data_IF_416282607957
#
_entry.id   IF_416282607957
#
_cell.length_a   1.000
_cell.length_b   1.000
_cell.length_c   1.000
_cell.angle_alpha   90.00
_cell.angle_beta   90.00
_cell.angle_gamma   90.00
#
_symmetry.space_group_name_H-M   'P 1'
#
loop_
_entity.id
_entity.type
_entity.pdbx_description
1 polymer ?
#
# COMPACT_ATOMS: atom_id res chain seq x y z
N UNK A 1 -9.13 5.65 16.50
CA UNK A 1 -7.97 6.60 17.85
C UNK A 1 -9.29 7.77 17.96
N UNK A 2 -9.53 8.61 19.00
CA UNK A 2 -9.77 9.83 18.87
C UNK A 2 -8.60 11.06 17.79
N UNK A 3 -9.10 11.53 17.89
CA UNK A 3 -8.31 12.92 17.29
C UNK A 3 -7.26 13.39 18.38
N UNK A 4 -7.57 13.66 19.69
CA UNK A 4 -6.42 13.94 20.73
C UNK A 4 -5.32 12.37 20.49
N UNK A 5 -6.00 11.06 20.43
CA UNK A 5 -5.20 9.92 20.63
C UNK A 5 -4.08 10.21 19.38
N UNK A 6 -4.52 10.50 18.25
CA UNK A 6 -4.11 10.65 16.51
C UNK A 6 -2.42 11.58 16.92
N UNK A 7 -3.22 12.97 17.47
CA UNK A 7 -2.18 13.82 17.41
C UNK A 7 -0.91 13.65 18.39
N UNK A 8 -1.29 13.01 19.68
CA UNK A 8 0.12 12.42 20.79
C UNK A 8 0.40 11.42 19.86
N UNK A 9 -0.05 10.31 18.98
CA UNK A 9 0.12 9.24 18.42
C UNK A 9 1.66 9.84 17.10
N UNK A 10 1.33 11.15 16.58
CA UNK A 10 1.93 11.18 15.88
C UNK A 10 3.26 12.42 16.25
N UNK A 11 2.67 13.04 17.30
CA UNK A 11 3.96 13.63 18.16
C UNK A 11 4.88 12.40 18.95
N UNK A 12 4.69 11.94 19.53
CA UNK A 12 5.63 10.75 19.48
C UNK A 12 6.23 10.43 18.82
N UNK A 13 5.59 9.44 17.60
CA UNK A 13 6.39 8.64 16.93
C UNK A 13 6.91 9.71 16.10
N UNK A 14 6.67 11.14 15.44
CA UNK A 14 8.25 11.52 14.75
C UNK A 14 9.00 11.78 15.18
N UNK A 15 10.47 11.68 14.00
CA UNK A 15 11.32 11.42 14.16
C UNK A 15 12.32 12.56 13.05
N UNK A 16 13.36 13.45 13.21
CA UNK A 16 13.96 13.95 12.37
C UNK A 16 14.61 13.75 11.01
N UNK A 17 13.73 13.66 9.90
CA UNK A 17 14.08 13.08 9.03
C UNK A 17 13.32 11.81 8.14
N UNK A 18 12.04 11.66 8.89
CA UNK A 18 10.68 11.09 8.42
C UNK A 18 10.01 11.91 7.44
N UNK A 19 10.06 11.01 6.17
CA UNK A 19 9.75 11.94 5.01
C UNK A 19 8.27 11.82 4.73
N UNK A 20 7.64 10.85 5.21
CA UNK A 20 6.39 10.30 4.95
C UNK A 20 5.56 9.65 6.20
N UNK A 21 4.11 9.80 6.26
CA UNK A 21 3.39 9.32 6.96
C UNK A 21 2.33 8.65 6.20
N UNK A 22 1.79 7.08 6.33
CA UNK A 22 0.81 5.56 6.01
C UNK A 22 -0.35 6.02 6.95
N UNK A 23 -1.65 7.04 6.60
CA UNK A 23 -2.55 6.47 7.22
C UNK A 23 -3.67 5.39 6.43
N UNK A 24 -3.78 3.98 6.95
CA UNK A 24 -4.33 2.99 6.28
C UNK A 24 -5.52 2.67 7.70
N UNK A 25 -6.46 2.22 7.52
CA UNK A 25 -7.62 1.30 8.28
C UNK A 25 -8.57 0.47 7.98
N UNK A 26 -9.16 0.22 8.89
CA UNK A 26 -10.65 -0.37 8.16
C UNK A 26 -11.47 0.45 7.97
N UNK A 27 -12.63 0.07 7.41
CA UNK A 27 -13.97 0.98 7.35
C UNK A 27 -14.29 0.62 8.55
N UNK A 28 -14.82 1.70 8.97
CA UNK A 28 -15.23 2.27 11.17
C UNK A 28 -16.78 2.66 10.87
N UNK A 29 -17.87 1.93 10.82
CA UNK A 29 -18.93 2.97 10.85
C UNK A 29 -19.34 4.00 11.88
N UNK A 30 -18.60 3.89 12.89
CA UNK A 30 -18.87 5.01 13.65
C UNK A 30 -18.34 6.35 13.07
N UNK A 31 -17.34 6.21 12.56
CA UNK A 31 -16.48 7.72 11.96
C UNK A 31 -17.02 7.88 10.85
N UNK A 32 -17.69 9.38 10.25
CA UNK A 32 -17.86 9.76 9.71
C UNK A 32 -16.64 10.32 8.61
N UNK A 33 -17.20 11.02 7.61
CA UNK A 33 -16.10 11.75 6.74
C UNK A 33 -15.57 12.79 7.22
N UNK A 34 -16.37 13.58 8.34
CA UNK A 34 -15.70 14.75 9.16
C UNK A 34 -14.63 14.26 9.78
N UNK A 35 -14.67 13.13 10.39
CA UNK A 35 -13.74 12.54 11.11
C UNK A 35 -12.45 12.35 10.64
N UNK A 36 -12.55 11.92 9.06
CA UNK A 36 -11.25 11.95 8.53
C UNK A 36 -10.36 12.89 8.28
N UNK A 37 -11.55 14.11 7.62
CA UNK A 37 -11.32 15.43 7.64
C UNK A 37 -9.97 15.95 8.76
N UNK A 38 -11.14 15.65 9.81
CA UNK A 38 -10.15 16.25 11.20
C UNK A 38 -8.81 15.72 11.42
N UNK A 39 -8.73 14.30 11.11
CA UNK A 39 -7.63 13.48 11.01
C UNK A 39 -6.16 14.28 10.63
N UNK A 40 -6.72 14.14 9.29
CA UNK A 40 -6.01 14.64 8.19
C UNK A 40 -5.03 15.88 8.62
N UNK A 41 -6.05 17.32 8.79
CA UNK A 41 -5.83 18.26 9.53
C UNK A 41 -4.70 18.33 10.35
N UNK A 42 -5.37 17.00 11.42
CA UNK A 42 -4.44 17.16 12.86
C UNK A 42 -3.25 16.86 12.48
N UNK A 43 -2.87 15.99 11.88
CA UNK A 43 -1.70 15.23 11.43
C UNK A 43 -0.67 16.18 10.87
N UNK A 44 -1.22 17.05 9.87
CA UNK A 44 -0.93 18.65 9.15
C UNK A 44 -0.57 19.36 10.19
N UNK A 45 -1.18 19.64 11.27
CA UNK A 45 -0.75 20.58 12.50
C UNK A 45 0.54 19.92 12.66
N UNK A 46 0.57 18.73 13.35
CA UNK A 46 2.05 18.40 14.18
C UNK A 46 2.99 17.81 13.06
N UNK A 47 2.58 17.35 11.98
CA UNK A 47 3.95 16.94 11.48
C UNK A 47 4.65 17.92 10.67
N UNK A 48 5.79 18.16 10.41
CA UNK A 48 6.23 19.25 9.37
C UNK A 48 5.95 19.20 7.63
N UNK A 49 5.79 20.39 6.77
CA UNK A 49 5.36 20.43 6.02
C UNK A 49 5.67 19.23 4.80
N UNK A 50 7.14 19.19 4.98
CA UNK A 50 7.72 18.06 4.24
C UNK A 50 7.61 16.60 4.15
N UNK A 51 7.01 16.54 5.63
CA UNK A 51 5.99 15.10 5.89
C UNK A 51 5.22 15.08 4.40
N UNK A 52 4.95 13.60 3.09
CA UNK A 52 4.09 13.33 2.90
C UNK A 52 2.62 13.20 3.41
N UNK A 53 1.73 13.06 3.38
CA UNK A 53 0.68 12.09 3.96
C UNK A 53 0.40 11.89 3.07
N UNK A 54 0.40 10.10 2.81
CA UNK A 54 0.10 9.11 2.17
C UNK A 54 -1.16 8.33 3.21
N UNK A 55 -2.51 8.82 2.53
CA UNK A 55 -3.84 8.53 3.44
C UNK A 55 -4.61 7.58 2.13
N UNK A 56 -5.50 6.71 3.25
CA UNK A 56 -6.75 6.02 2.55
C UNK A 56 -6.87 4.98 1.14
N UNK A 57 -6.79 3.64 1.34
CA UNK A 57 -7.48 3.08 0.35
C UNK A 57 -8.60 3.53 -0.17
N UNK A 58 -8.64 3.02 -1.82
CA UNK A 58 -9.92 2.87 -2.40
C UNK A 58 -11.17 2.57 -1.64
N UNK A 59 -10.79 1.55 -0.85
CA UNK A 59 -12.09 0.98 -0.24
C UNK A 59 -12.74 2.15 1.08
N UNK A 60 -11.66 2.93 1.35
CA UNK A 60 -12.01 3.79 2.35
C UNK A 60 -12.89 5.04 2.05
N UNK A 61 -11.91 5.49 0.57
CA UNK A 61 -12.39 6.65 -0.08
C UNK A 61 -13.75 6.44 -0.58
N UNK A 62 -14.59 4.95 -0.99
CA UNK A 62 -15.34 4.17 -1.10
C UNK A 62 -16.80 4.67 -0.44
N UNK A 63 -15.90 4.52 0.77
CA UNK A 63 -17.19 4.78 2.28
C UNK A 63 -16.96 5.55 2.56
N UNK A 64 -16.29 6.36 2.04
CA UNK A 64 -16.64 8.08 2.78
C UNK A 64 -17.65 8.72 1.57
N UNK A 65 -16.81 8.61 0.45
CA UNK A 65 -18.18 8.69 -0.78
C UNK A 65 -19.68 8.68 -0.27
N UNK A 66 -19.90 7.24 -0.52
CA UNK A 66 -20.76 6.88 0.12
C UNK A 66 -21.97 7.46 1.02
N UNK A 67 -20.73 7.52 2.62
CA UNK A 67 -21.73 8.16 3.54
C UNK A 67 -21.83 9.07 3.61
N UNK A 68 -21.35 10.02 2.72
CA UNK A 68 -20.60 11.33 3.03
C UNK A 68 -22.15 12.09 1.51
N UNK A 69 -22.49 11.11 1.13
CA UNK A 69 -23.56 11.20 -0.03
C UNK A 69 -22.86 12.45 -1.20
N UNK A 70 -20.75 12.17 -1.06
CA UNK A 70 -20.19 13.13 -1.88
C UNK A 70 -19.37 12.61 -3.18
N UNK A 71 -19.67 12.96 -4.42
CA UNK A 71 -18.78 12.61 -5.27
C UNK A 71 -17.23 11.99 -5.18
N UNK A 72 -16.75 11.11 -5.55
CA UNK A 72 -15.38 10.39 -5.45
C UNK A 72 -14.67 11.75 -5.29
N UNK A 73 -14.89 12.62 -6.47
CA UNK A 73 -13.97 13.67 -6.94
C UNK A 73 -14.12 14.90 -5.41
N UNK A 74 -14.87 15.02 -5.29
CA UNK A 74 -15.13 15.73 -4.18
C UNK A 74 -14.39 15.42 -2.69
N UNK A 75 -14.73 14.13 -2.45
CA UNK A 75 -13.98 13.50 -1.34
C UNK A 75 -12.60 13.91 -0.96
N UNK A 76 -11.93 13.07 -2.59
CA UNK A 76 -10.72 13.50 -2.78
C UNK A 76 -9.64 14.62 -3.17
N UNK A 77 -10.92 15.54 -3.36
CA UNK A 77 -10.54 16.98 -3.65
C UNK A 77 -10.52 17.43 -1.76
N UNK A 78 -11.49 17.23 -1.39
CA UNK A 78 -11.41 17.73 0.07
C UNK A 78 -10.31 17.37 1.38
N UNK A 79 -10.14 16.34 1.30
CA UNK A 79 -9.01 15.35 1.72
C UNK A 79 -7.64 15.76 1.23
N UNK A 80 -7.43 16.02 -0.18
CA UNK A 80 -6.47 16.83 -1.01
C UNK A 80 -6.12 18.42 0.00
N UNK A 81 -7.03 18.86 -0.27
CA UNK A 81 -6.93 20.83 0.51
C UNK A 81 -6.39 20.48 1.71
N UNK A 82 -6.58 18.99 2.88
CA UNK A 82 -6.11 18.95 4.16
C UNK A 82 -4.99 18.70 4.34
N UNK A 83 -4.04 18.71 2.96
CA UNK A 83 -2.81 17.67 2.94
C UNK A 83 -2.44 16.69 2.21
N UNK A 84 -4.01 15.42 2.10
CA UNK A 84 -3.70 14.26 1.69
C UNK A 84 -2.93 14.44 0.10
N UNK A 85 -1.97 14.04 0.07
CA UNK A 85 -0.54 13.95 -0.95
C UNK A 85 -0.57 12.81 -1.94
N UNK A 86 -0.75 11.52 -1.47
CA UNK A 86 -1.11 10.06 -2.15
C UNK A 86 -1.90 9.61 -1.64
N UNK A 87 -2.11 8.06 -2.81
CA UNK A 87 -3.24 6.84 -2.08
C UNK A 87 -2.27 5.64 -2.09
N UNK A 88 -2.26 5.17 -0.74
CA UNK A 88 -1.41 4.05 -0.63
C UNK A 88 -3.21 3.17 -1.77
N UNK A 89 -1.85 1.91 -1.63
CA UNK A 89 -2.24 1.00 -3.16
C UNK A 89 -3.81 -0.35 -2.69
N UNK A 90 -3.77 -0.29 -0.93
CA UNK A 90 -5.14 -1.15 -0.53
C UNK A 90 -5.82 -0.85 -0.71
N UNK A 91 -6.65 -2.85 -0.91
CA UNK A 91 -8.37 -2.75 -1.10
C UNK A 91 -8.40 -3.13 -2.66
N UNK A 92 -7.32 -3.70 -3.45
CA UNK A 92 -7.38 -4.20 -4.82
C UNK A 92 -8.04 -5.94 -4.65
N UNK A 93 -6.86 -6.33 -3.55
CA UNK A 93 -7.30 -7.56 -3.81
C UNK A 93 -7.00 -8.65 -4.61
N UNK A 94 -7.78 -8.96 -5.44
CA UNK A 94 -7.90 -9.68 -7.00
C UNK A 94 -9.55 -9.18 -7.15
N UNK A 95 -9.18 -9.01 -8.84
CA UNK A 95 -10.49 -7.91 -9.34
C UNK A 95 -11.18 -8.90 -9.90
N UNK A 96 -11.00 -9.96 -10.04
CA UNK A 96 -11.93 -10.89 -10.23
C UNK A 96 -13.41 -11.41 -9.76
N UNK A 97 -14.57 -11.52 -9.98
CA UNK A 97 -15.46 -10.79 -9.53
C UNK A 97 -15.94 -12.12 -8.57
N UNK A 98 -15.83 -13.21 -9.07
CA UNK A 98 -15.55 -14.64 -9.13
C UNK A 98 -14.97 -14.84 -7.62
N UNK A 99 -13.65 -14.48 -7.43
CA UNK A 99 -12.76 -14.48 -6.27
C UNK A 99 -13.34 -13.30 -5.54
N UNK A 100 -13.38 -12.13 -5.42
CA UNK A 100 -14.03 -11.29 -4.88
C UNK A 100 -15.26 -11.32 -3.76
N UNK A 101 -16.24 -11.91 -4.61
CA UNK A 101 -17.59 -12.46 -3.31
C UNK A 101 -16.71 -13.46 -2.87
N UNK A 102 -16.52 -14.08 -2.67
CA UNK A 102 -15.62 -15.36 -1.23
C UNK A 102 -14.83 -14.87 -0.59
N UNK A 103 -13.81 -13.59 -0.83
CA UNK A 103 -12.85 -13.48 -0.42
C UNK A 103 -13.05 -11.35 0.44
N UNK A 104 -13.77 -10.72 -0.04
CA UNK A 104 -13.83 -9.38 -0.10
C UNK A 104 -15.68 -9.09 -0.38
N UNK A 105 -16.44 -9.63 -0.05
CA UNK A 105 -17.67 -9.43 -0.70
C UNK A 105 -18.25 -8.00 -0.22
N UNK A 106 -18.40 -7.25 0.93
CA UNK A 106 -18.17 -5.95 1.76
C UNK A 106 -17.60 -5.06 0.67
N UNK A 107 -16.44 -5.33 0.48
CA UNK A 107 -15.68 -3.91 -0.26
C UNK A 107 -16.12 -3.88 -1.71
N UNK A 108 -16.00 -2.70 -1.96
CA UNK A 108 -16.26 -2.12 -3.32
C UNK A 108 -15.57 -2.93 -4.96
N UNK A 109 -16.70 -2.82 -5.58
CA UNK A 109 -16.01 -3.53 -6.84
C UNK A 109 -14.73 -3.51 -7.28
N UNK A 110 -14.12 -3.96 -8.09
CA UNK A 110 -12.89 -3.54 -9.28
C UNK A 110 -12.95 -2.59 -9.92
N UNK A 111 -14.25 -2.28 -10.56
CA UNK A 111 -14.12 -1.04 -11.40
C UNK A 111 -14.37 0.42 -10.82
N UNK A 112 -15.33 -0.14 -9.33
CA UNK A 112 -14.98 1.11 -8.19
C UNK A 112 -13.55 1.88 -7.90
N UNK A 113 -13.08 0.70 -7.61
CA UNK A 113 -11.49 0.97 -7.22
C UNK A 113 -10.63 1.35 -8.14
N UNK A 114 -10.94 0.88 -9.40
CA UNK A 114 -10.17 1.82 -10.66
C UNK A 114 -10.45 2.83 -11.01
N UNK A 115 -11.89 3.35 -10.50
CA UNK A 115 -12.39 4.91 -10.84
C UNK A 115 -12.18 5.51 -10.02
N UNK A 116 -12.10 5.18 -8.80
CA UNK A 116 -11.33 6.00 -7.45
C UNK A 116 -9.92 6.83 -8.02
N UNK A 117 -8.86 5.57 -7.86
CA UNK A 117 -7.55 5.60 -8.85
C UNK A 117 -7.47 6.49 -10.16
N UNK A 118 -8.25 6.12 -10.77
CA UNK A 118 -8.54 7.14 -12.10
C UNK A 118 -9.18 8.86 -12.08
N UNK A 119 -9.78 8.86 -10.40
CA UNK A 119 -10.47 10.46 -10.40
C UNK A 119 -8.85 10.51 -9.62
N UNK A 120 -8.38 10.06 -8.20
CA UNK A 120 -7.48 10.67 -8.06
C UNK A 120 -5.94 11.54 -8.89
N UNK A 121 -6.01 10.42 -9.83
CA UNK A 121 -5.21 10.48 -10.97
C UNK A 121 -5.34 11.87 -11.78
N UNK A 122 -6.17 12.38 -12.14
CA UNK A 122 -7.00 13.28 -12.76
C UNK A 122 -6.88 14.49 -11.58
N UNK A 123 -6.83 14.40 -10.71
CA UNK A 123 -6.75 15.27 -9.48
C UNK A 123 -5.05 15.62 -9.25
N UNK A 124 -4.30 15.31 -10.27
CA UNK A 124 -2.50 15.08 -9.75
C UNK A 124 -2.52 14.32 -8.96
N UNK A 125 -3.43 13.43 -8.34
CA UNK A 125 -2.04 12.56 -6.76
C UNK A 125 -1.50 11.47 -7.75
N UNK A 126 -0.35 10.99 -7.01
CA UNK A 126 -0.06 9.93 -7.38
C UNK A 126 -0.69 8.76 -6.39
N UNK A 127 -0.13 7.29 -7.18
CA UNK A 127 -1.04 6.39 -6.10
C UNK A 127 -0.12 5.06 -5.74
N UNK A 128 -0.67 3.84 -5.32
CA UNK A 128 -0.15 2.54 -5.47
C UNK A 128 -0.81 1.50 -5.96
N UNK A 129 -0.33 0.74 -5.98
CA UNK A 129 -1.51 -0.70 -6.78
C UNK A 129 -0.84 -2.23 -5.82
N UNK A 130 -1.80 -2.48 -5.88
CA UNK A 130 -1.62 -4.10 -4.89
C UNK A 130 -2.29 -5.08 -5.87
N UNK A 131 -1.73 -6.18 -5.69
CA UNK A 131 -2.51 -7.29 -5.92
C UNK A 131 -2.43 -8.59 -4.48
N UNK A 132 -3.11 -9.25 -4.34
CA UNK A 132 -2.93 -10.14 -2.97
C UNK A 132 -3.19 -11.24 -3.79
N UNK A 133 -2.37 -12.12 -3.76
CA UNK A 133 -1.88 -13.62 -4.55
C UNK A 133 -1.41 -14.76 -3.61
N UNK A 134 -1.68 -15.83 -4.10
CA UNK A 134 -1.10 -17.32 -3.56
C UNK A 134 -2.88 -17.99 -2.46
N UNK A 135 -3.73 -17.42 -2.77
CA UNK A 135 -5.31 -17.75 -2.15
C UNK A 135 -5.82 -18.74 -2.99
N UNK A 136 -6.65 -18.89 -3.01
CA UNK A 136 -8.08 -19.11 -4.39
C UNK A 136 -8.34 -18.55 -5.63
N UNK A 137 -7.03 -17.58 -6.25
CA UNK A 137 -7.05 -16.90 -7.19
C UNK A 137 -6.52 -18.11 -8.21
N UNK A 138 -6.84 -18.14 -9.47
CA UNK A 138 -6.37 -18.68 -10.59
C UNK A 138 -5.10 -17.71 -11.29
N UNK A 139 -4.45 -18.51 -11.98
CA UNK A 139 -3.40 -17.45 -12.54
C UNK A 139 -3.84 -16.94 -13.87
N UNK A 140 -4.83 -17.03 -14.60
CA UNK A 140 -5.78 -16.32 -15.47
C UNK A 140 -6.10 -15.11 -14.56
N UNK A 141 -6.80 -14.75 -13.32
CA UNK A 141 -7.03 -13.66 -12.54
C UNK A 141 -6.09 -13.38 -12.25
N UNK A 142 -5.00 -13.89 -11.61
CA UNK A 142 -3.92 -12.43 -11.33
C UNK A 142 -3.53 -11.53 -12.78
N UNK A 143 -3.61 -12.62 -14.37
CA UNK A 143 -3.36 -11.92 -15.46
C UNK A 143 -4.45 -10.79 -15.88
N UNK A 144 -5.43 -11.05 -15.46
CA UNK A 144 -6.38 -10.09 -15.68
C UNK A 144 -6.59 -8.94 -14.63
N UNK A 145 -6.21 -8.89 -13.11
CA UNK A 145 -5.60 -8.35 -12.50
C UNK A 145 -4.60 -6.95 -12.89
N UNK A 146 -3.23 -7.87 -13.18
CA UNK A 146 -2.34 -6.98 -14.18
C UNK A 146 -2.55 -6.33 -14.93
N UNK A 147 -3.54 -7.26 -16.01
CA UNK A 147 -4.04 -6.42 -16.91
C UNK A 147 -4.76 -5.01 -16.85
N UNK A 148 -5.52 -5.01 -16.23
CA UNK A 148 -7.05 -4.15 -15.62
C UNK A 148 -5.87 -2.96 -14.92
N UNK A 149 -4.97 -3.01 -14.57
CA UNK A 149 -3.86 -2.65 -13.68
C UNK A 149 -3.34 -1.22 -14.87
N UNK A 150 -2.59 -2.40 -15.45
CA UNK A 150 -1.54 -2.12 -16.91
C UNK A 150 -2.71 -0.84 -17.56
N UNK A 151 -3.67 -1.51 -18.18
CA UNK A 151 -4.79 -0.21 -18.89
C UNK A 151 -5.02 0.60 -18.14
N UNK A 152 -5.25 1.01 -16.75
CA UNK A 152 -5.42 2.24 -15.98
C UNK A 152 -4.33 3.18 -15.89
N UNK A 153 -3.16 2.39 -15.91
CA UNK A 153 -2.12 3.61 -16.45
C UNK A 153 -1.73 4.03 -17.44
N UNK A 154 -2.04 3.35 -18.40
CA UNK A 154 -1.68 3.91 -19.84
C UNK A 154 -2.63 4.73 -20.08
N UNK A 155 -3.94 5.06 -19.27
CA UNK A 155 -5.17 5.63 -19.75
C UNK A 155 -4.46 6.76 -18.69
N UNK A 156 -3.79 6.81 -17.15
CA UNK A 156 -3.24 8.23 -16.37
C UNK A 156 -2.03 8.03 -15.99
N UNK A 157 -1.16 7.29 -16.18
CA UNK A 157 0.25 7.48 -15.11
C UNK A 157 0.12 7.19 -14.05
N UNK A 158 -0.54 7.53 -13.57
CA UNK A 158 -0.33 8.05 -11.99
C UNK A 158 -0.38 6.99 -10.59
N UNK A 159 -0.04 5.51 -11.24
CA UNK A 159 0.76 4.97 -10.27
C UNK A 159 2.09 4.76 -10.21
N UNK A 160 2.66 4.82 -8.92
CA UNK A 160 4.30 4.81 -8.64
C UNK A 160 4.71 3.37 -8.74
N UNK A 161 4.28 2.62 -7.83
CA UNK A 161 4.36 1.10 -7.46
C UNK A 161 3.65 0.36 -7.55
N UNK A 162 3.84 -0.97 -8.01
CA UNK A 162 3.00 -2.19 -7.74
C UNK A 162 3.30 -2.86 -6.71
N UNK A 163 2.58 -3.43 -5.98
CA UNK A 163 2.63 -4.12 -4.87
C UNK A 163 2.20 -5.85 -5.20
N UNK A 164 2.63 -6.84 -4.70
CA UNK A 164 2.58 -8.37 -4.45
C UNK A 164 2.42 -8.66 -3.06
N UNK A 165 1.01 -8.95 -2.71
CA UNK A 165 1.07 -8.91 -1.76
C UNK A 165 0.99 -10.63 -1.39
N UNK A 166 1.86 -11.49 -0.86
CA UNK A 166 1.24 -12.58 -0.70
C UNK A 166 0.61 -13.14 0.30
N UNK A 167 -0.57 -14.10 0.51
CA UNK A 167 -1.05 -14.37 1.28
C UNK A 167 -0.93 -15.31 2.37
N UNK A 168 -1.16 -14.97 3.41
CA UNK A 168 -0.64 -15.28 5.07
C UNK A 168 -2.19 -16.44 5.45
N UNK A 169 -2.08 -17.70 5.61
CA UNK A 169 -2.90 -18.63 6.16
C UNK A 169 -3.03 -18.31 7.81
N UNK A 170 -2.46 -17.70 7.88
CA UNK A 170 -2.67 -17.15 9.71
C UNK A 170 -3.69 -16.75 10.29
N UNK A 171 -4.39 -16.98 10.87
CA UNK A 171 -5.83 -16.23 11.86
C UNK A 171 -6.81 -15.55 10.67
N UNK A 172 -7.20 -16.49 9.76
CA UNK A 172 -8.17 -16.22 8.74
C UNK A 172 -8.92 -17.49 8.13
N UNK A 173 -10.13 -16.99 7.51
CA UNK A 173 -11.09 -18.57 7.51
C UNK A 173 -10.44 -18.84 6.22
N UNK A 174 -9.68 -18.50 5.61
CA UNK A 174 -9.09 -18.81 4.16
C UNK A 174 -7.75 -20.01 4.52
N UNK A 175 -7.27 -19.75 6.03
CA UNK A 175 -6.40 -20.17 6.63
C UNK A 175 -5.63 -22.32 6.07
N UNK A 176 -7.08 -22.76 5.46
CA UNK A 176 -7.31 -24.12 5.05
C UNK A 176 -6.51 -24.76 3.51
N UNK A 177 -6.34 -23.19 2.80
CA UNK A 177 -5.79 -23.46 1.29
C UNK A 177 -3.91 -23.12 1.76
N UNK A 178 -3.61 -22.84 2.91
CA UNK A 178 -1.73 -22.91 3.25
C UNK A 178 -1.30 -21.96 2.04
N UNK A 179 -0.19 -21.36 1.81
CA UNK A 179 0.51 -20.51 1.90
C UNK A 179 1.11 -21.26 0.40
N UNK A 180 1.43 -19.83 -0.50
CA UNK A 180 1.89 -20.07 -2.10
C UNK A 180 3.67 -20.03 -1.58
N UNK A 181 4.33 -21.46 -2.00
CA UNK A 181 6.18 -21.51 -1.86
C UNK A 181 6.63 -20.56 -2.48
N UNK A 182 8.20 -20.38 -1.85
CA UNK A 182 8.86 -19.11 -2.60
C UNK A 182 9.15 -19.18 -3.91
N UNK A 183 8.82 -20.27 -4.84
CA UNK A 183 9.02 -20.38 -6.16
C UNK A 183 7.95 -19.58 -6.81
N UNK A 184 6.75 -19.66 -6.34
CA UNK A 184 5.50 -18.78 -6.79
C UNK A 184 5.49 -17.86 -6.21
N UNK A 185 6.13 -16.87 -5.03
CA UNK A 185 6.42 -16.18 -5.05
C UNK A 185 7.07 -15.14 -5.77
N UNK A 186 8.67 -15.79 -6.11
CA UNK A 186 9.35 -15.51 -7.11
C UNK A 186 9.54 -15.09 -8.61
N UNK A 187 8.42 -16.26 -8.89
CA UNK A 187 7.59 -15.83 -10.13
C UNK A 187 6.70 -15.16 -10.35
N UNK A 188 6.22 -14.89 -9.37
CA UNK A 188 4.52 -13.42 -9.31
C UNK A 188 5.47 -12.14 -9.23
N UNK A 189 6.91 -11.93 -8.76
CA UNK A 189 7.69 -10.87 -8.87
C UNK A 189 8.17 -10.82 -9.97
N UNK A 190 8.51 -11.60 -10.46
CA UNK A 190 8.97 -11.44 -12.18
C UNK A 190 8.20 -11.07 -13.12
N UNK A 191 7.18 -11.96 -13.17
CA UNK A 191 5.90 -11.91 -13.81
C UNK A 191 5.39 -10.38 -14.06
N UNK A 192 4.88 -9.87 -12.76
CA UNK A 192 4.44 -8.71 -12.79
C UNK A 192 5.74 -7.92 -12.96
N UNK A 193 6.86 -7.69 -12.71
CA UNK A 193 7.78 -6.76 -13.62
C UNK A 193 7.88 -7.10 -15.02
N UNK A 194 7.79 -8.09 -15.89
CA UNK A 194 7.83 -8.58 -17.24
C UNK A 194 6.65 -7.77 -17.79
N UNK A 195 5.62 -7.80 -17.16
CA UNK A 195 3.97 -7.66 -17.45
C UNK A 195 3.64 -6.27 -17.63
N UNK A 196 4.20 -5.55 -16.30
CA UNK A 196 3.85 -4.00 -15.87
C UNK A 196 4.98 -3.23 -16.36
N UNK A 197 4.61 -3.28 -18.16
CA UNK A 197 5.66 -2.01 -18.35
C UNK A 197 6.04 -0.94 -18.43
N UNK A 198 4.76 -0.26 -17.92
CA UNK A 198 4.31 0.90 -17.66
C UNK A 198 4.07 1.35 -15.68
N UNK A 199 4.34 0.56 -14.88
CA UNK A 199 4.42 0.90 -13.30
C UNK A 199 5.64 0.77 -13.16
N UNK A 200 6.28 2.22 -12.98
CA UNK A 200 8.18 2.08 -13.11
C UNK A 200 8.62 1.23 -11.36
N UNK A 201 7.92 0.88 -10.73
CA UNK A 201 8.70 0.32 -9.49
C UNK A 201 7.73 -1.52 -9.15
N UNK A 202 8.69 -2.47 -8.42
CA UNK A 202 7.71 -3.27 -7.76
C UNK A 202 8.53 -3.07 -6.30
N UNK A 203 7.41 -2.87 -5.56
CA UNK A 203 7.17 -2.72 -4.18
C UNK A 203 7.72 -4.13 -3.59
N UNK A 204 8.62 -4.65 -2.72
CA UNK A 204 8.89 -5.94 -1.92
C UNK A 204 8.16 -5.49 -0.27
N UNK A 205 7.65 -5.51 -0.04
CA UNK A 205 6.95 -5.32 1.92
C UNK A 205 7.62 -6.20 2.55
N UNK A 206 8.49 -5.91 3.25
CA UNK A 206 9.41 -6.71 4.56
C UNK A 206 8.39 -6.86 5.88
N UNK A 207 7.73 -6.18 5.72
CA UNK A 207 6.68 -6.97 7.26
C UNK A 207 5.92 -7.85 6.73
N UNK A 208 5.56 -7.89 5.61
CA UNK A 208 4.44 -9.63 4.88
C UNK A 208 5.40 -10.64 4.29
N UNK A 209 6.49 -9.90 3.63
CA UNK A 209 7.21 -11.23 3.30
C UNK A 209 8.28 -11.45 3.83
N UNK A 210 8.92 -11.25 5.03
CA UNK A 210 10.28 -11.53 5.35
C UNK A 210 11.74 -11.06 4.79
N UNK A 211 12.56 -10.71 6.10
CA UNK A 211 13.74 -10.06 5.24
C UNK A 211 14.30 -10.53 4.12
N UNK A 212 14.17 -11.73 4.35
CA UNK A 212 15.08 -13.48 2.91
C UNK A 212 14.61 -12.99 1.68
N UNK A 213 13.07 -13.03 2.45
CA UNK A 213 12.23 -13.04 0.88
C UNK A 213 12.11 -11.75 0.28
N UNK A 214 12.12 -10.68 0.57
CA UNK A 214 12.46 -9.07 0.58
C UNK A 214 13.59 -9.29 -0.38
N UNK A 215 14.93 -9.87 0.44
CA UNK A 215 16.43 -9.52 -0.56
C UNK A 215 16.58 -10.41 -1.63
N UNK A 216 15.52 -11.77 -1.46
CA UNK A 216 15.53 -12.06 -2.86
C UNK A 216 14.74 -11.57 -3.96
N UNK A 217 14.09 -11.21 -3.83
CA UNK A 217 12.93 -10.29 -4.24
C UNK A 217 13.51 -9.53 -5.36
N UNK A 218 14.64 -8.84 -4.82
CA UNK A 218 15.40 -7.62 -5.33
C UNK A 218 15.68 -8.16 -7.01
N UNK A 219 16.66 -9.91 -7.09
CA UNK A 219 16.88 -10.56 -8.20
C UNK A 219 15.60 -11.01 -9.03
N UNK A 220 14.47 -10.91 -8.86
CA UNK A 220 13.53 -11.05 -9.67
C UNK A 220 12.09 -10.05 -9.71
N UNK A 221 13.39 -8.56 -9.75
CA UNK A 221 12.44 -7.52 -10.21
C UNK A 221 11.88 -6.61 -9.45
N UNK A 222 11.68 -6.87 -8.31
CA UNK A 222 11.71 -6.01 -7.03
C UNK A 222 12.85 -4.70 -7.03
N UNK A 223 12.36 -3.49 -7.00
CA UNK A 223 13.30 -1.84 -6.94
C UNK A 223 13.29 -1.60 -5.84
N UNK A 224 11.79 -1.70 -5.09
CA UNK A 224 11.99 -1.00 -3.95
C UNK A 224 11.59 -1.58 -2.54
N UNK A 225 12.25 -1.67 -1.23
CA UNK A 225 12.09 -2.38 -0.48
C UNK A 225 11.15 -1.27 0.81
N UNK A 226 10.29 -1.94 0.86
CA UNK A 226 9.18 -1.09 2.10
C UNK A 226 8.64 -1.66 3.17
N UNK A 227 8.69 -0.41 4.08
CA UNK A 227 7.98 -1.30 5.09
C UNK A 227 8.54 0.10 6.88
N UNK A 228 7.90 -0.27 7.75
CA UNK A 228 8.40 0.93 8.74
C UNK A 228 9.38 0.52 9.30
N UNK A 229 11.06 1.80 9.27
CA UNK A 229 11.93 1.31 10.06
C UNK A 229 11.38 1.73 11.48
N UNK A 230 12.79 0.50 12.44
CA UNK A 230 11.92 0.98 13.78
C UNK A 230 10.81 0.71 14.55
N UNK A 231 9.56 0.45 14.09
CA UNK A 231 8.24 0.44 14.64
C UNK A 231 7.37 -0.60 14.00
N UNK A 232 7.26 -1.97 15.05
CA UNK A 232 6.13 -2.61 14.37
C UNK A 232 5.06 -2.44 13.78
N UNK A 233 4.51 -2.66 12.62
CA UNK A 233 3.74 -2.76 11.76
C UNK A 233 2.33 -3.56 12.42
N UNK A 234 1.51 -3.29 12.98
CA UNK A 234 0.51 -3.71 14.15
C UNK A 234 -0.47 -4.79 13.06
N UNK A 235 -0.38 -4.14 12.20
CA UNK A 235 -1.74 -5.03 11.02
C UNK A 235 -0.86 -6.49 10.87
N UNK A 236 -0.17 -6.31 9.96
CA UNK A 236 0.80 -7.71 9.95
C UNK A 236 1.47 -8.39 11.20
N UNK A 237 1.92 -7.93 12.54
CA UNK A 237 1.86 -8.81 13.84
C UNK A 237 0.02 -9.24 13.77
N UNK A 238 -0.67 -8.86 13.88
CA UNK A 238 -2.30 -9.05 13.76
C UNK A 238 -3.01 -10.34 12.49
N UNK A 239 -2.18 -10.52 11.26
CA UNK A 239 -2.24 -11.11 10.43
C UNK A 239 -1.14 -12.19 10.33
N UNK A 240 -0.32 -12.66 11.02
CA UNK A 240 0.56 -13.67 11.33
C UNK A 240 1.95 -13.44 10.75
N UNK A 241 2.63 -12.58 10.40
CA UNK A 241 4.18 -12.42 10.52
C UNK A 241 4.90 -12.91 11.63
N UNK A 242 5.80 -13.71 11.14
CA UNK A 242 6.42 -15.00 12.26
C UNK A 242 7.32 -14.12 13.31
N UNK A 243 7.70 -12.80 12.98
CA UNK A 243 8.25 -11.91 13.89
C UNK A 243 7.59 -11.37 14.62
N UNK A 244 7.33 -11.47 15.50
CA UNK A 244 6.73 -10.71 16.79
C UNK A 244 7.39 -9.12 17.41
N UNK A 245 8.44 -8.87 16.83
CA UNK A 245 8.48 -7.45 17.35
C UNK A 245 9.90 -7.54 15.86
N UNK A 246 9.10 -7.21 14.28
CA UNK A 246 9.81 -7.13 13.61
C UNK A 246 10.44 -5.51 13.61
N UNK A 247 12.16 -5.46 13.40
CA UNK A 247 12.55 -4.11 13.02
C UNK A 247 13.98 -3.83 12.47
N UNK A 248 13.34 -3.08 11.50
CA UNK A 248 14.19 -3.38 10.12
C UNK A 248 15.39 -2.01 10.08
N UNK A 249 16.89 -1.72 10.22
CA UNK A 249 17.08 -0.33 10.72
C UNK A 249 17.25 -0.48 8.78
N UNK A 250 17.55 0.80 8.71
CA UNK A 250 18.34 2.03 7.66
C UNK A 250 19.88 0.93 7.23
N UNK A 251 20.77 0.35 7.94
CA UNK A 251 21.84 -0.11 8.04
C UNK A 251 21.57 -1.50 6.98
N UNK A 252 20.48 -2.28 7.58
CA UNK A 252 20.64 -3.43 7.17
C UNK A 252 19.83 -3.43 5.91
N UNK A 253 18.72 -3.05 5.77
CA UNK A 253 18.57 -2.19 4.10
C UNK A 253 19.19 -2.12 3.06
N UNK A 254 20.53 -1.56 3.33
CA UNK A 254 21.76 -1.10 2.83
C UNK A 254 22.24 -2.25 2.54
N UNK A 255 23.13 -3.23 3.71
CA UNK A 255 23.35 -4.25 3.52
C UNK A 255 22.79 -5.57 2.78
N UNK A 256 21.22 -5.70 2.46
CA UNK A 256 20.88 -6.51 1.68
C UNK A 256 20.60 -6.52 0.39
N UNK A 257 20.76 -4.67 -0.16
CA UNK A 257 21.00 -4.12 -1.52
C UNK A 257 22.22 -4.90 -1.81
N UNK A 258 23.70 -3.99 -0.89
CA UNK A 258 24.85 -4.80 -1.16
C UNK A 258 25.25 -5.78 -1.71
N UNK A 259 24.69 -7.04 -0.85
CA UNK A 259 24.92 -8.66 -1.05
C UNK A 259 24.14 -8.72 -2.21
N UNK A 260 23.28 -8.12 -3.10
CA UNK A 260 22.76 -8.65 -3.95
C UNK A 260 23.19 -7.78 -5.21
N UNK A 261 24.16 -7.24 -4.50
CA UNK A 261 24.79 -6.18 -6.51
C UNK A 261 24.16 -5.05 -6.27
N UNK A 262 23.38 -4.37 -5.60
CA UNK A 262 22.59 -3.26 -5.78
C UNK A 262 23.03 -2.10 -4.90
N UNK A 263 22.88 -0.90 -5.13
CA UNK A 263 22.70 0.46 -4.68
C UNK A 263 21.54 0.88 -3.88
N UNK A 264 21.98 0.89 -2.57
CA UNK A 264 20.49 1.33 -1.82
C UNK A 264 20.20 2.72 -1.63
N UNK A 265 19.53 3.37 -2.37
CA UNK A 265 18.45 5.11 -2.02
C UNK A 265 17.91 5.05 -1.79
N UNK A 266 18.32 6.05 -0.66
CA UNK A 266 16.64 6.39 0.33
C UNK A 266 16.24 7.49 -0.76
N UNK A 267 14.74 7.47 -0.73
CA UNK A 267 13.63 8.18 -1.72
C UNK A 267 12.16 8.70 -0.73
N UNK A 268 12.21 9.90 -1.50
CA UNK A 268 10.84 10.32 -1.26
C UNK A 268 9.83 9.30 -1.48
N UNK A 269 8.61 10.24 -0.51
CA UNK A 269 7.12 9.65 -1.08
C UNK A 269 6.89 9.18 -3.14
N UNK A 270 7.43 9.95 -3.84
CA UNK A 270 7.17 9.99 -5.44
C UNK A 270 8.76 9.44 -5.88
N UNK A 271 10.11 8.91 -5.31
CA UNK A 271 10.43 8.38 -6.01
C UNK A 271 12.23 8.82 -6.55
N UNK A 272 11.88 10.39 -5.83
CA UNK A 272 13.12 11.31 -5.61
C UNK A 272 13.66 11.00 -4.64
N UNK A 273 15.12 10.86 -5.63
CA UNK A 273 16.41 10.55 -4.27
C UNK A 273 16.69 11.82 -3.37
N UNK A 274 16.67 10.87 -2.12
CA UNK A 274 16.96 12.20 -1.12
C UNK A 274 18.68 11.89 -0.98
N UNK A 275 19.22 13.19 -0.64
CA UNK A 275 20.26 13.85 -0.92
C UNK A 275 21.38 13.19 0.73
N UNK A 276 22.18 12.37 0.79
CA UNK A 276 23.02 12.15 1.93
C UNK A 276 23.09 13.07 2.61
N UNK A 277 22.61 12.99 4.29
CA UNK A 277 23.13 14.35 4.98
C UNK A 277 24.58 13.43 5.44
#
# INVERSE_FOLDING_TARGET
MSIDEVREYCISKYQPGMTEIHIVGSVDPQRDFSYYCKLVETVREVLPSEVTIKAFSAVEIDDMAVSSELSVREVLSELQSRGVSALPGGGAEIFSEKTRSQICPDKCSADRWLEIHRTAHSLGMRTNCTMLFGHLESLEERIEHLSRLRQLQDETGGFDAFIPLKFRATHNNLSHIGEASIIEVMKTFAISRLFLDNIKHIKSYWPMLGKELCQVSLLYGADDIDGTINDSTKIYSLAGAEEKNPGMSAQELVRLAAECGYNAVERDSFYNELSKK
#
